data_IF_000478588168
#
_entry.id   IF_000478588168
#
_cell.length_a   1.000
_cell.length_b   1.000
_cell.length_c   1.000
_cell.angle_alpha   90.00
_cell.angle_beta   90.00
_cell.angle_gamma   90.00
#
_symmetry.space_group_name_H-M   'P 1'
#
loop_
_entity.id
_entity.type
_entity.pdbx_description
1 polymer ?
#
# COMPACT_ATOMS: atom_id res chain seq x y z
N UNK A 1 -17.37 11.02 1.56
CA UNK A 1 -16.58 10.63 2.88
C UNK A 1 -14.84 10.88 2.82
N UNK A 2 -14.51 11.71 3.64
CA UNK A 2 -12.57 12.11 3.80
C UNK A 2 -11.73 10.74 4.26
N UNK A 3 -11.12 10.56 3.55
CA UNK A 3 -9.82 9.84 3.43
C UNK A 3 -9.12 9.96 5.19
N UNK A 4 -9.34 8.88 5.37
CA UNK A 4 -8.82 9.20 7.06
C UNK A 4 -7.28 8.53 6.69
N UNK A 5 -6.57 9.50 6.95
CA UNK A 5 -4.76 9.45 7.43
C UNK A 5 -4.47 9.28 8.87
N UNK A 6 -3.42 8.36 9.24
CA UNK A 6 -2.63 8.35 10.36
C UNK A 6 -1.18 8.98 9.78
N UNK A 7 -0.17 9.90 10.35
CA UNK A 7 0.89 10.65 10.02
C UNK A 7 2.17 9.67 11.04
N UNK A 8 3.20 8.88 10.69
CA UNK A 8 4.18 8.82 11.00
C UNK A 8 5.68 9.05 10.74
N UNK A 9 6.19 9.82 12.04
CA UNK A 9 7.34 10.33 11.28
C UNK A 9 8.02 10.71 12.86
N UNK A 10 9.11 10.52 13.14
CA UNK A 10 9.71 10.93 14.37
C UNK A 10 10.34 12.74 14.16
N UNK A 11 10.00 12.62 13.54
CA UNK A 11 10.45 14.55 13.12
C UNK A 11 9.16 15.42 13.42
N UNK A 12 8.80 16.30 14.18
CA UNK A 12 7.35 16.79 13.87
C UNK A 12 7.76 18.15 13.49
N UNK A 13 8.32 18.75 13.03
CA UNK A 13 8.35 19.59 11.79
C UNK A 13 7.89 19.03 10.54
N UNK A 14 8.22 17.11 10.45
CA UNK A 14 7.23 17.01 9.55
C UNK A 14 5.97 16.71 9.43
N UNK A 15 5.53 16.11 10.76
CA UNK A 15 4.45 15.83 11.23
C UNK A 15 3.57 17.52 10.66
N UNK A 16 3.94 18.18 11.41
CA UNK A 16 3.17 19.60 11.30
C UNK A 16 3.27 20.43 9.94
N UNK A 17 4.29 20.00 8.92
CA UNK A 17 4.41 20.45 8.09
C UNK A 17 3.29 19.37 6.55
N UNK A 18 3.18 18.30 7.40
CA UNK A 18 2.19 17.41 6.42
C UNK A 18 0.55 17.71 6.83
N UNK A 19 0.52 17.74 7.99
CA UNK A 19 -0.53 18.03 8.93
C UNK A 19 -1.14 19.40 8.39
N UNK A 20 -0.04 20.66 8.62
CA UNK A 20 -0.99 22.31 7.74
C UNK A 20 -1.00 21.57 5.98
N UNK A 21 -0.60 20.78 5.70
CA UNK A 21 -0.75 20.73 4.14
C UNK A 21 -1.70 19.67 3.21
N UNK A 22 -1.85 18.74 4.00
CA UNK A 22 -3.20 17.73 3.83
C UNK A 22 -4.43 18.09 4.31
N UNK A 23 -4.30 19.25 5.66
CA UNK A 23 -5.34 19.77 5.85
C UNK A 23 -6.50 20.76 4.91
N UNK A 24 -5.69 21.30 3.67
CA UNK A 24 -6.20 21.89 2.84
C UNK A 24 -7.19 21.22 2.01
N UNK A 25 -7.17 20.08 1.97
CA UNK A 25 -7.56 19.22 0.91
C UNK A 25 -8.79 18.50 1.68
N UNK A 26 -10.22 19.13 1.67
CA UNK A 26 -11.64 18.85 2.16
C UNK A 26 -11.05 17.14 2.04
N UNK A 27 -11.28 16.71 1.23
CA UNK A 27 -11.38 14.98 1.09
C UNK A 27 -9.69 14.12 2.05
N UNK A 28 -8.89 14.71 2.55
CA UNK A 28 -8.65 14.49 3.65
C UNK A 28 -8.57 14.41 5.04
N UNK A 29 -8.64 13.95 6.19
CA UNK A 29 -8.83 14.13 7.12
C UNK A 29 -7.39 13.16 8.08
N UNK A 30 -6.65 14.09 9.25
CA UNK A 30 -6.13 13.40 9.53
C UNK A 30 -6.20 12.98 11.15
N UNK A 31 -6.43 11.48 11.08
CA UNK A 31 -6.48 11.15 12.72
C UNK A 31 -6.06 10.88 13.35
N UNK A 32 -4.72 11.25 13.25
CA UNK A 32 -3.68 10.90 14.17
C UNK A 32 -2.58 10.99 13.93
N UNK A 33 -1.14 11.13 14.52
CA UNK A 33 0.27 11.34 14.71
C UNK A 33 1.06 10.71 15.52
N UNK A 34 1.89 10.29 14.89
CA UNK A 34 2.78 8.97 15.78
C UNK A 34 4.14 9.09 15.47
N UNK A 35 4.81 9.55 16.13
CA UNK A 35 6.50 9.21 16.42
C UNK A 35 6.93 8.28 16.68
N UNK A 36 6.89 6.95 16.50
CA UNK A 36 7.30 5.84 15.87
C UNK A 36 6.86 4.62 15.61
N UNK A 37 7.33 3.70 15.56
CA UNK A 37 6.39 2.80 14.84
C UNK A 37 5.52 2.00 15.75
N UNK A 38 5.95 1.58 16.92
CA UNK A 38 5.08 1.19 18.24
C UNK A 38 3.86 1.47 18.45
N UNK A 39 3.97 3.11 18.39
CA UNK A 39 2.71 4.01 18.45
C UNK A 39 1.93 4.17 16.98
N UNK A 40 2.72 4.23 15.99
CA UNK A 40 1.77 4.01 14.92
C UNK A 40 0.74 2.73 14.91
N UNK A 41 1.69 1.31 15.31
CA UNK A 41 0.91 0.19 15.49
C UNK A 41 -0.33 0.38 16.29
N UNK A 42 0.07 1.08 17.44
CA UNK A 42 -0.77 1.33 18.48
C UNK A 42 -2.16 2.31 17.84
N UNK A 43 -2.02 2.95 17.48
CA UNK A 43 -3.09 4.31 16.57
C UNK A 43 -3.76 3.97 15.45
N UNK A 44 -3.12 2.67 14.64
CA UNK A 44 -3.64 2.21 13.49
C UNK A 44 -4.56 1.32 14.15
N UNK A 45 -4.72 0.49 15.08
CA UNK A 45 -5.80 0.04 15.22
C UNK A 45 -6.97 0.25 16.25
N UNK A 46 -6.42 1.30 16.81
CA UNK A 46 -7.57 2.10 17.76
C UNK A 46 -8.59 3.07 16.92
N UNK A 47 -7.92 3.60 15.62
CA UNK A 47 -8.22 4.80 14.83
C UNK A 47 -8.91 4.49 13.65
N UNK A 48 -8.11 3.11 13.20
CA UNK A 48 -8.38 2.48 11.78
C UNK A 48 -8.75 3.62 10.70
N UNK A 49 -7.82 4.41 10.36
CA UNK A 49 -7.25 4.61 9.02
C UNK A 49 -7.53 3.93 8.24
N UNK A 50 -8.09 5.00 6.56
CA UNK A 50 -7.84 4.15 5.70
C UNK A 50 -6.35 4.65 5.20
N UNK A 51 -5.26 5.20 5.26
CA UNK A 51 -4.04 5.56 4.68
C UNK A 51 -3.39 5.70 6.24
N UNK A 52 -2.09 4.92 6.09
CA UNK A 52 -0.77 5.65 6.92
C UNK A 52 0.24 5.80 6.16
N UNK A 53 0.82 7.23 6.22
CA UNK A 53 2.00 7.61 5.66
C UNK A 53 2.80 7.50 6.75
N UNK A 54 4.09 6.43 6.35
CA UNK A 54 4.71 5.65 7.41
C UNK A 54 6.50 6.49 6.84
N UNK A 55 7.04 6.70 7.48
CA UNK A 55 8.61 7.38 7.83
C UNK A 55 8.90 5.78 7.96
N UNK A 56 9.93 5.44 7.41
CA UNK A 56 10.64 4.33 7.21
C UNK A 56 12.05 3.89 8.54
N UNK A 57 12.78 5.14 8.89
CA UNK A 57 13.40 5.29 9.51
C UNK A 57 13.26 6.05 10.78
N UNK A 58 13.16 5.53 11.72
CA UNK A 58 12.05 5.49 13.04
C UNK A 58 13.03 5.02 13.84
N UNK A 59 13.37 5.84 15.54
CA UNK A 59 14.06 5.02 16.72
C UNK A 59 12.77 3.93 16.96
N UNK A 60 13.24 3.14 18.04
CA UNK A 60 12.15 2.27 19.10
C UNK A 60 11.80 1.16 17.85
N UNK A 61 11.12 1.40 17.03
CA UNK A 61 10.69 0.60 15.58
C UNK A 61 10.23 1.42 14.36
N UNK A 62 11.17 0.27 13.89
CA UNK A 62 11.12 1.44 12.10
C UNK A 62 9.71 0.69 11.36
N UNK A 63 9.47 1.51 10.33
CA UNK A 63 8.55 1.70 9.71
C UNK A 63 8.24 0.71 8.69
N UNK A 64 9.56 0.12 8.15
CA UNK A 64 9.40 -1.80 7.92
C UNK A 64 8.38 -2.49 8.56
N UNK A 65 9.30 -2.68 9.86
CA UNK A 65 8.69 -3.37 11.18
C UNK A 65 7.10 -3.26 10.97
N UNK A 66 7.00 -1.93 11.39
CA UNK A 66 5.94 -1.48 11.84
C UNK A 66 4.40 -1.51 10.47
N UNK A 67 4.82 -1.20 9.57
CA UNK A 67 4.42 -1.95 7.96
C UNK A 67 3.79 -3.36 7.82
N UNK A 68 4.76 -4.03 8.55
CA UNK A 68 4.77 -5.73 8.07
C UNK A 68 3.44 -5.74 10.00
N UNK A 69 3.69 -5.34 10.72
CA UNK A 69 2.61 -5.70 11.58
C UNK A 69 1.37 -4.93 11.15
N UNK A 70 0.99 -3.65 10.61
CA UNK A 70 0.39 -3.30 10.37
C UNK A 70 -1.00 -4.04 9.50
N UNK A 71 -0.02 -4.09 8.68
CA UNK A 71 -0.77 -5.13 6.99
C UNK A 71 -1.00 -6.38 7.22
N UNK A 72 -0.62 -6.84 8.61
CA UNK A 72 -0.72 -9.03 9.31
C UNK A 72 -2.75 -8.33 9.56
N UNK A 73 -1.99 -7.17 10.72
CA UNK A 73 -3.19 -7.26 11.72
C UNK A 73 -4.29 -6.45 11.26
N UNK A 74 -4.36 -5.61 10.04
CA UNK A 74 -5.36 -4.90 9.68
C UNK A 74 -5.48 -4.89 8.27
N UNK A 75 -5.39 -5.52 7.39
CA UNK A 75 -5.10 -5.60 6.00
C UNK A 75 -5.89 -4.72 4.96
N UNK A 76 -6.95 -3.73 5.92
CA UNK A 76 -8.06 -3.11 5.03
C UNK A 76 -6.92 -1.51 5.31
N UNK A 77 -6.35 -1.45 6.05
CA UNK A 77 -5.27 -0.39 5.99
C UNK A 77 -4.49 -0.46 5.39
N UNK A 78 -3.95 0.80 4.28
CA UNK A 78 -3.31 0.80 3.48
C UNK A 78 -1.90 1.33 3.79
N UNK A 79 -0.72 1.22 3.65
CA UNK A 79 0.12 1.91 4.11
C UNK A 79 1.18 2.70 2.91
N UNK A 80 1.50 3.79 2.62
CA UNK A 80 2.39 4.54 1.87
C UNK A 80 3.62 4.97 2.63
N UNK A 81 5.05 4.40 2.07
CA UNK A 81 5.95 4.55 2.93
C UNK A 81 6.29 5.65 2.57
N UNK A 82 6.79 6.53 3.35
CA UNK A 82 8.23 8.46 3.35
C UNK A 82 9.12 7.74 3.22
N UNK A 83 10.23 7.99 2.64
CA UNK A 83 11.38 8.02 2.95
C UNK A 83 12.41 9.50 2.48
N UNK A 84 13.43 9.94 3.28
CA UNK A 84 14.32 10.68 2.89
C UNK A 84 14.78 10.44 1.30
N UNK A 85 15.68 9.67 1.33
CA UNK A 85 16.75 8.77 0.49
C UNK A 85 15.95 7.50 -0.56
N UNK A 86 16.33 7.48 -1.45
CA UNK A 86 16.16 6.32 -2.31
C UNK A 86 17.16 5.03 -2.32
N UNK A 87 17.10 4.70 -0.47
CA UNK A 87 18.10 3.57 -1.06
C UNK A 87 17.03 2.28 -1.34
N UNK A 88 17.31 1.64 -2.45
CA UNK A 88 16.66 0.73 -2.95
C UNK A 88 16.03 -0.33 -1.99
N UNK A 89 17.34 -1.00 -0.87
CA UNK A 89 16.71 -1.77 0.05
C UNK A 89 15.95 -1.84 1.04
N UNK A 90 15.65 -0.56 1.38
CA UNK A 90 14.75 0.58 2.44
C UNK A 90 12.90 0.26 1.57
N UNK A 91 12.95 0.53 0.67
CA UNK A 91 12.05 0.83 -0.74
C UNK A 91 11.36 -1.04 -0.49
N UNK A 92 12.24 -2.03 -1.29
CA UNK A 92 12.12 -3.05 -1.49
C UNK A 92 11.67 -3.82 -0.27
N UNK A 93 11.96 -3.81 0.87
CA UNK A 93 11.74 -3.82 2.43
C UNK A 93 10.59 -3.25 2.95
N UNK A 94 9.78 -2.58 2.88
CA UNK A 94 8.71 -1.36 2.53
C UNK A 94 7.65 -2.17 2.06
N UNK A 95 7.77 -2.21 0.54
CA UNK A 95 7.21 -3.45 -0.22
C UNK A 95 7.01 -4.59 0.10
N UNK A 96 7.98 -5.38 0.53
CA UNK A 96 8.00 -6.55 1.34
C UNK A 96 7.08 -6.94 2.04
N UNK A 97 6.88 -5.81 2.90
CA UNK A 97 6.26 -5.91 4.72
C UNK A 97 4.80 -5.62 3.73
N UNK A 98 4.34 -4.83 3.34
CA UNK A 98 3.33 -4.93 2.49
C UNK A 98 2.58 -3.13 2.13
N UNK A 99 4.03 -2.76 2.28
CA UNK A 99 3.24 -1.22 2.10
C UNK A 99 2.73 -1.19 0.47
N UNK A 100 2.08 -0.54 -0.42
CA UNK A 100 1.28 -0.08 -1.08
C UNK A 100 1.74 0.85 -2.38
N UNK A 101 2.54 1.47 -1.44
CA UNK A 101 3.28 2.44 -3.02
C UNK A 101 4.45 3.13 -1.97
N UNK A 102 5.52 3.95 -2.11
CA UNK A 102 6.44 4.84 -1.58
C UNK A 102 6.54 6.05 -2.32
N UNK A 103 7.00 7.17 -1.43
CA UNK A 103 7.19 8.40 -1.68
C UNK A 103 8.64 8.74 -1.05
N UNK A 104 8.88 10.27 -1.68
CA UNK A 104 9.90 11.07 -1.11
C UNK A 104 9.73 12.05 0.27
N UNK A 105 10.23 12.47 0.49
CA UNK A 105 9.90 13.37 1.62
C UNK A 105 9.53 14.84 1.27
N UNK A 106 10.62 14.56 -0.33
CA UNK A 106 10.62 16.47 -0.75
C UNK A 106 9.90 16.24 -2.17
N UNK A 107 8.87 15.17 -2.18
CA UNK A 107 7.73 14.83 -3.20
C UNK A 107 6.90 15.90 -2.98
N UNK A 108 6.51 16.74 -4.02
CA UNK A 108 5.41 17.53 -4.06
C UNK A 108 3.98 17.83 -3.35
N UNK A 109 3.85 18.47 -2.89
CA UNK A 109 2.42 18.39 -2.55
C UNK A 109 1.24 17.52 -2.97
N UNK A 110 1.07 18.47 -4.26
CA UNK A 110 -0.06 17.90 -5.11
C UNK A 110 0.02 16.09 -5.37
N UNK A 111 1.52 15.63 -5.62
CA UNK A 111 2.00 14.40 -5.79
C UNK A 111 1.61 13.58 -4.70
N UNK A 112 1.94 14.29 -3.66
CA UNK A 112 1.61 13.41 -2.24
C UNK A 112 0.06 13.21 -2.41
N UNK A 113 -0.81 14.35 -2.51
CA UNK A 113 -2.57 14.42 -2.10
C UNK A 113 -2.52 12.89 -3.13
N UNK A 114 -2.41 13.07 -4.63
CA UNK A 114 -2.87 12.30 -5.13
C UNK A 114 -2.42 10.74 -5.12
N UNK A 115 -0.77 10.58 -4.44
CA UNK A 115 -0.40 9.02 -4.40
C UNK A 115 -1.61 8.83 -2.50
N UNK A 116 -1.85 9.37 -1.71
CA UNK A 116 -3.02 8.94 -0.99
C UNK A 116 -3.99 8.78 -1.18
N UNK A 117 -4.80 9.59 -2.01
CA UNK A 117 -6.04 8.98 -3.14
C UNK A 117 -5.97 8.01 -3.88
N UNK A 118 -5.18 7.46 -4.23
CA UNK A 118 -4.86 6.19 -5.41
C UNK A 118 -4.39 5.27 -3.93
N UNK A 119 -3.75 5.30 -3.19
CA UNK A 119 -3.69 4.42 -1.84
C UNK A 119 -5.14 3.85 -1.37
N UNK A 120 -5.59 5.28 -1.04
CA UNK A 120 -7.14 4.62 -0.48
C UNK A 120 -8.04 3.89 -1.27
N UNK A 121 -7.58 4.67 -2.81
CA UNK A 121 -8.53 3.61 -3.56
C UNK A 121 -7.90 1.71 -4.16
N UNK A 122 -7.21 1.42 -3.20
CA UNK A 122 -6.07 0.42 -3.32
C UNK A 122 -5.50 0.67 -4.60
N UNK A 123 -4.80 1.36 -5.24
CA UNK A 123 -4.40 1.63 -6.22
C UNK A 123 -2.72 1.29 -5.98
N UNK A 124 -2.08 0.39 -6.54
CA UNK A 124 -0.61 -0.08 -6.76
C UNK A 124 0.19 0.96 -7.65
N UNK A 125 0.98 1.99 -6.80
CA UNK A 125 2.07 2.90 -7.19
C UNK A 125 3.43 2.95 -7.08
N UNK A 126 3.98 1.98 -8.10
CA UNK A 126 5.21 1.67 -7.99
C UNK A 126 5.94 1.83 -9.50
N UNK A 127 7.05 2.56 -9.37
CA UNK A 127 8.21 2.55 -10.53
C UNK A 127 8.74 1.59 -11.20
N UNK A 128 8.70 0.99 -12.73
CA UNK A 128 8.98 0.17 -13.56
C UNK A 128 10.51 -0.43 -13.20
N UNK A 129 11.44 0.62 -11.98
CA UNK A 129 12.41 0.19 -11.86
C UNK A 129 12.12 -0.66 -10.54
N UNK A 130 11.57 -0.71 -9.51
CA UNK A 130 11.61 -1.34 -8.55
C UNK A 130 10.65 -2.27 -8.92
N UNK A 131 9.60 -2.06 -9.90
CA UNK A 131 8.87 -3.55 -10.43
C UNK A 131 9.87 -4.86 -10.74
N UNK A 132 10.84 -3.92 -11.88
CA UNK A 132 11.25 -5.08 -12.07
C UNK A 132 13.09 -5.71 -10.98
N UNK A 133 13.37 -5.08 -10.19
CA UNK A 133 14.09 -5.27 -9.37
C UNK A 133 13.23 -6.39 -8.17
N UNK A 134 12.36 -5.84 -7.46
CA UNK A 134 11.20 -6.68 -6.46
C UNK A 134 11.14 -8.18 -7.67
N UNK A 135 10.75 -8.39 -8.95
CA UNK A 135 10.81 -9.36 -9.49
C UNK A 135 11.64 -10.53 -9.30
N UNK A 136 13.09 -10.14 -9.48
CA UNK A 136 13.87 -10.67 -8.98
C UNK A 136 14.46 -11.13 -7.59
N UNK A 137 13.41 -10.34 -6.53
CA UNK A 137 13.65 -10.30 -5.44
C UNK A 137 12.78 -11.48 -4.52
N UNK A 138 11.39 -11.35 -5.25
CA UNK A 138 10.52 -12.57 -4.81
C UNK A 138 10.68 -13.62 -4.97
N UNK A 139 10.74 -13.87 -3.74
CA UNK A 139 10.59 -15.91 -3.43
C UNK A 139 9.49 -16.11 -3.90
N UNK A 140 9.31 -17.32 -4.69
CA UNK A 140 8.07 -17.96 -4.75
C UNK A 140 7.39 -18.28 -3.38
N UNK A 141 5.69 -18.35 -3.34
CA UNK A 141 4.92 -18.39 -2.66
C UNK A 141 5.34 -19.95 -2.14
N UNK A 142 5.62 -20.46 -1.16
CA UNK A 142 5.51 -22.62 -0.91
C UNK A 142 3.94 -22.41 -1.47
N UNK A 143 3.39 -23.17 -2.38
CA UNK A 143 2.66 -24.07 -2.62
C UNK A 143 1.41 -22.86 -2.50
N UNK A 144 1.40 -22.32 -3.49
CA UNK A 144 -0.01 -21.04 -3.85
C UNK A 144 -1.20 -21.92 -3.81
N UNK A 145 -2.46 -21.81 -3.53
CA UNK A 145 -3.65 -22.63 -3.51
C UNK A 145 -4.22 -21.97 -5.19
N UNK A 146 -4.90 -22.91 -5.75
CA UNK A 146 -5.36 -22.66 -6.78
C UNK A 146 -6.20 -21.20 -7.02
N UNK A 147 -6.05 -20.41 -8.18
CA UNK A 147 -7.23 -19.04 -7.96
C UNK A 147 -8.23 -19.87 -8.63
N UNK A 148 -9.27 -20.14 -8.76
CA UNK A 148 -10.79 -19.78 -9.66
C UNK A 148 -10.63 -19.00 -10.88
N UNK A 149 -10.90 -19.24 -11.99
CA UNK A 149 -11.14 -18.21 -13.28
C UNK A 149 -11.52 -16.39 -12.67
N UNK A 150 -12.56 -16.97 -11.69
CA UNK A 150 -12.75 -15.53 -11.18
C UNK A 150 -12.03 -14.68 -10.77
N UNK A 151 -11.45 -15.49 -9.61
CA UNK A 151 -10.06 -14.87 -8.80
C UNK A 151 -8.84 -14.46 -9.63
N UNK A 152 -8.80 -15.19 -10.35
CA UNK A 152 -7.44 -14.95 -11.92
C UNK A 152 -8.25 -13.60 -11.93
N UNK A 153 -9.20 -13.54 -12.47
CA UNK A 153 -9.82 -12.39 -13.30
C UNK A 153 -9.51 -10.71 -12.36
N UNK A 154 -10.39 -11.20 -11.27
CA UNK A 154 -9.92 -9.91 -10.18
C UNK A 154 -8.21 -9.34 -10.04
N UNK A 155 -7.33 -10.61 -10.15
CA UNK A 155 -6.03 -10.43 -10.08
C UNK A 155 -5.36 -10.19 -11.31
N UNK A 156 -5.84 -10.30 -12.24
CA UNK A 156 -5.46 -9.48 -13.16
C UNK A 156 -5.85 -7.70 -13.64
N UNK A 157 -7.03 -7.28 -13.19
CA UNK A 157 -7.79 -6.17 -13.21
C UNK A 157 -6.54 -5.22 -11.70
N UNK A 158 -6.55 -5.62 -10.85
CA UNK A 158 -5.60 -5.31 -9.90
C UNK A 158 -4.31 -5.10 -9.90
N UNK A 159 -3.38 -6.21 -10.90
CA UNK A 159 -2.12 -5.90 -10.96
C UNK A 159 -1.95 -5.29 -12.43
N UNK A 160 -3.64 -5.18 -13.19
CA UNK A 160 -3.16 -3.66 -14.10
C UNK A 160 -3.42 -2.32 -13.25
N UNK A 161 -3.53 -2.31 -12.01
CA UNK A 161 -3.18 -0.80 -11.42
C UNK A 161 -4.93 -0.27 -11.28
N UNK A 162 -5.90 -1.49 -11.42
CA UNK A 162 -7.00 -0.97 -11.17
C UNK A 162 -7.44 -1.12 -9.53
N UNK A 163 -8.00 0.32 -9.49
CA UNK A 163 -9.33 0.48 -8.17
C UNK A 163 -10.33 -0.30 -7.69
N UNK A 164 -10.42 -0.13 -6.64
CA UNK A 164 -11.54 -1.49 -6.32
C UNK A 164 -12.73 -1.00 -6.96
N UNK A 165 -13.31 0.37 -7.04
CA UNK A 165 -14.30 0.89 -7.70
C UNK A 165 -13.93 0.62 -9.22
N UNK A 166 -13.02 0.47 -9.89
CA UNK A 166 -12.62 -0.05 -10.63
C UNK A 166 -13.07 -1.43 -11.56
N UNK A 167 -12.30 -2.29 -10.58
CA UNK A 167 -12.69 -3.88 -10.37
C UNK A 167 -13.83 -3.98 -10.27
N UNK A 168 -14.94 -3.28 -9.01
CA UNK A 168 -16.37 -3.38 -9.06
C UNK A 168 -17.19 -3.02 -10.24
N UNK A 169 -16.65 -2.27 -10.99
CA UNK A 169 -17.76 -1.67 -12.14
C UNK A 169 -16.96 -2.65 -12.78
N UNK A 170 -16.24 -3.37 -13.19
CA UNK A 170 -15.50 -4.21 -14.57
C UNK A 170 -16.33 -5.04 -14.02
N UNK A 171 -16.67 -6.29 -13.20
CA UNK A 171 -17.37 -7.03 -12.78
C UNK A 171 -18.95 -7.29 -11.96
N UNK A 172 -19.02 -5.63 -12.20
CA UNK A 172 -20.31 -5.48 -12.12
C UNK A 172 -21.04 -6.10 -10.48
N UNK A 173 -19.93 -5.84 -9.28
CA UNK A 173 -20.33 -6.24 -7.98
C UNK A 173 -19.90 -4.47 -7.25
N UNK A 174 -20.36 -5.00 -5.85
CA UNK A 174 -20.51 -4.03 -4.75
C UNK A 174 -18.47 -3.68 -4.78
N UNK A 175 -18.24 -2.50 -4.27
CA UNK A 175 -16.73 -2.61 -4.17
C UNK A 175 -16.22 -2.88 -2.70
N UNK A 176 -17.56 -3.39 -1.72
CA UNK A 176 -16.88 -4.09 -0.82
C UNK A 176 -17.10 -5.33 -0.84
N UNK A 177 -17.43 -6.60 -2.16
CA UNK A 177 -17.12 -7.30 -2.76
C UNK A 177 -15.73 -7.80 -3.12
N UNK A 178 -15.62 -6.21 -3.52
CA UNK A 178 -13.99 -6.91 -4.20
C UNK A 178 -12.94 -6.72 -3.32
N UNK A 179 -13.16 -5.81 -1.92
CA UNK A 179 -12.19 -6.12 -0.66
C UNK A 179 -12.23 -7.32 -0.11
N UNK A 180 -13.29 -8.08 -0.35
CA UNK A 180 -13.29 -9.00 0.32
C UNK A 180 -12.20 -9.77 -0.42
N UNK A 181 -13.09 -9.97 -1.64
CA UNK A 181 -12.04 -11.16 -3.13
C UNK A 181 -10.78 -10.85 -3.23
N UNK A 182 -10.49 -9.62 -2.68
CA UNK A 182 -8.98 -9.22 -2.68
C UNK A 182 -8.40 -10.03 -1.80
N UNK A 183 -8.99 -10.25 -0.18
CA UNK A 183 -8.48 -10.32 0.70
C UNK A 183 -8.19 -12.17 1.02
N UNK A 184 -9.03 -13.10 -0.03
CA UNK A 184 -9.22 -13.49 0.05
C UNK A 184 -8.13 -14.53 -0.97
N UNK A 185 -7.84 -13.49 -1.99
CA UNK A 185 -7.03 -14.09 -2.81
C UNK A 185 -5.48 -14.07 -2.25
N UNK A 186 -5.15 -12.82 -1.40
CA UNK A 186 -4.55 -12.30 -1.11
C UNK A 186 -3.69 -13.65 0.21
N UNK A 187 -4.48 -14.13 0.98
CA UNK A 187 -4.96 -15.26 1.67
C UNK A 187 -4.84 -16.94 0.86
N UNK A 188 -4.84 -17.26 -0.12
CA UNK A 188 -4.46 -18.31 -1.07
C UNK A 188 -3.39 -17.95 -1.11
N UNK A 189 -2.62 -16.91 -2.31
CA UNK A 189 -1.35 -16.84 -2.67
C UNK A 189 -0.58 -16.75 -1.24
N UNK A 190 -0.72 -16.47 -0.43
CA UNK A 190 0.14 -16.57 0.81
C UNK A 190 0.95 -15.14 0.68
N UNK A 191 0.60 -14.01 -0.07
CA UNK A 191 1.25 -12.70 0.22
C UNK A 191 0.21 -11.66 1.37
N UNK A 192 1.25 -11.25 1.67
CA UNK A 192 0.88 -9.64 2.76
C UNK A 192 -0.16 -8.68 2.10
N UNK A 193 0.23 -8.64 0.69
CA UNK A 193 -0.64 -7.05 0.08
C UNK A 193 -0.63 -7.60 -1.23
N UNK A 194 -1.59 -6.06 -1.88
CA UNK A 194 -2.34 -7.00 -2.95
C UNK A 194 -0.91 -6.15 -3.79
N UNK A 195 0.21 -5.57 -3.64
CA UNK A 195 1.47 -5.45 -4.12
C UNK A 195 1.53 -6.40 -4.52
N UNK A 196 2.26 -7.28 -3.58
CA UNK A 196 2.43 -8.70 -3.75
C UNK A 196 2.07 -9.56 -4.97
N UNK A 197 0.54 -9.73 -4.43
CA UNK A 197 -0.58 -9.96 -5.67
C UNK A 197 -0.24 -9.85 -7.04
N UNK A 198 0.11 -8.24 -7.13
CA UNK A 198 0.43 -8.00 -8.58
C UNK A 198 1.80 -8.59 -9.07
N UNK A 199 2.57 -8.34 -8.01
CA UNK A 199 3.81 -9.06 -8.64
C UNK A 199 3.90 -10.37 -9.01
N UNK A 200 3.09 -11.16 -8.02
CA UNK A 200 2.89 -12.52 -8.21
C UNK A 200 2.02 -12.81 -9.70
N UNK A 201 1.06 -11.97 -10.03
CA UNK A 201 0.63 -12.37 -11.51
C UNK A 201 1.40 -11.78 -12.69
N UNK A 202 2.17 -10.70 -12.36
CA UNK A 202 2.95 -10.96 -13.59
C UNK A 202 3.97 -11.38 -13.34
N UNK A 203 5.27 -11.84 -12.57
CA UNK A 203 5.66 -13.44 -12.87
C UNK A 203 5.10 -14.74 -13.57
N UNK A 204 3.98 -14.77 -13.24
CA UNK A 204 3.48 -16.21 -13.58
C UNK A 204 3.03 -15.75 -14.61
N UNK A 205 3.07 -14.94 -15.31
CA UNK A 205 2.48 -14.44 -16.93
C UNK A 205 0.92 -14.32 -17.08
N UNK A 206 0.09 -14.12 -16.07
CA UNK A 206 -1.06 -13.76 -15.98
C UNK A 206 -1.24 -12.46 -16.22
N UNK A 207 -0.25 -11.43 -16.45
CA UNK A 207 -0.27 -10.00 -16.38
C UNK A 207 0.80 -9.52 -17.77
N UNK A 208 1.20 -9.07 -18.47
CA UNK A 208 2.72 -8.33 -19.35
C UNK A 208 3.24 -7.06 -18.04
N UNK A 209 4.65 -7.21 -18.06
CA UNK A 209 4.98 -6.02 -17.04
C UNK A 209 4.65 -4.41 -18.12
N UNK A 210 4.50 -4.70 -19.37
CA UNK A 210 3.42 -3.26 -19.79
C UNK A 210 2.46 -3.00 -19.74
N UNK A 211 1.16 -4.19 -19.07
CA UNK A 211 0.24 -4.20 -18.79
C UNK A 211 -0.05 -3.22 -17.13
N UNK A 212 0.95 -3.83 -16.77
CA UNK A 212 1.45 -3.52 -14.95
C UNK A 212 1.85 -2.27 -14.88
N UNK A 213 2.35 -1.55 -15.75
CA UNK A 213 2.57 -0.28 -15.53
C UNK A 213 2.08 0.97 -16.39
N UNK A 214 0.67 0.75 -16.73
CA UNK A 214 -0.48 1.63 -17.21
C UNK A 214 -1.23 2.00 -16.10
#
# INVERSE_FOLDING_TARGET
>A
MSIRILLVDDHSVVLDGLRMFLGLDPELEIVGQAADGTEAVKLAHALRPDVVLMDLLMPVMDGITATGLIRRQLPEVEVVALTSVLEDEKVIGAIRAGAIGYLLKDTEADELRRAIKAAAAGQVQLSPQVVERLLHEVQEPEAPEQLGDYEQEVLRLLARGRSNDEIARALSVQEKTVKSLIGDILAKLGVPSRTQAALYAVRTGLVTLDEAAT
#
